data_IF_906362475107
#
_entry.id   IF_906362475107
#
_cell.length_a   1.000
_cell.length_b   1.000
_cell.length_c   1.000
_cell.angle_alpha   90.00
_cell.angle_beta   90.00
_cell.angle_gamma   90.00
#
_symmetry.space_group_name_H-M   'P 1'
#
loop_
_entity.id
_entity.type
_entity.pdbx_description
1 polymer ?
#
# COMPACT_ATOMS: atom_id res chain seq x y z
N UNK A 1 7.60 14.88 -8.11
CA UNK A 1 7.23 13.53 -8.24
C UNK A 1 8.77 13.02 -8.34
N UNK A 2 9.56 13.85 -8.96
CA UNK A 2 11.23 13.48 -8.94
C UNK A 2 12.03 12.72 -7.97
N UNK A 3 11.75 14.29 -6.55
CA UNK A 3 12.27 14.18 -5.56
C UNK A 3 11.71 13.24 -4.44
N UNK A 4 10.60 12.88 -4.53
CA UNK A 4 10.09 11.33 -3.79
C UNK A 4 10.64 10.23 -4.32
N UNK A 5 11.03 9.94 -5.42
CA UNK A 5 11.88 8.84 -6.46
C UNK A 5 12.60 8.71 -5.77
N UNK A 6 13.40 9.86 -6.19
CA UNK A 6 15.05 9.90 -5.43
C UNK A 6 15.42 9.47 -4.18
N UNK A 7 14.27 10.22 -3.72
CA UNK A 7 14.38 9.92 -1.78
C UNK A 7 14.36 8.12 -1.77
N UNK A 8 13.06 7.83 -2.34
CA UNK A 8 12.52 6.26 -2.25
C UNK A 8 13.79 5.46 -2.81
N UNK A 9 14.28 5.74 -3.95
CA UNK A 9 15.29 4.35 -4.66
C UNK A 9 16.81 4.60 -3.45
N UNK A 10 16.62 5.90 -3.27
CA UNK A 10 18.31 6.17 -2.10
C UNK A 10 18.03 5.74 -1.07
N UNK A 11 17.12 5.49 0.11
CA UNK A 11 16.74 4.76 1.28
C UNK A 11 15.89 3.37 1.24
N UNK A 12 15.79 2.88 0.37
CA UNK A 12 14.72 1.88 0.49
C UNK A 12 15.86 0.66 0.68
N UNK A 13 17.07 0.14 0.36
CA UNK A 13 18.00 -0.47 0.97
C UNK A 13 17.81 -0.41 2.42
N UNK A 14 18.41 0.82 3.41
CA UNK A 14 18.59 0.66 4.07
C UNK A 14 16.81 0.57 4.99
N UNK A 15 15.68 1.04 4.56
CA UNK A 15 14.43 0.78 5.29
C UNK A 15 14.75 -0.45 5.38
N UNK A 16 14.96 -1.30 4.63
CA UNK A 16 14.86 -2.61 4.40
C UNK A 16 15.52 -3.63 5.89
N UNK A 17 16.89 -2.91 5.73
CA UNK A 17 17.89 -3.29 6.80
C UNK A 17 17.34 -3.18 8.02
N UNK A 18 16.48 -1.58 8.33
CA UNK A 18 16.11 -1.29 9.35
C UNK A 18 15.19 -2.33 10.13
N UNK A 19 13.87 -2.99 9.12
CA UNK A 19 13.74 -3.97 9.57
C UNK A 19 14.02 -5.11 9.50
N UNK A 20 15.16 -5.60 9.37
CA UNK A 20 15.88 -6.73 9.69
C UNK A 20 17.04 -6.66 10.87
N UNK A 21 16.69 -6.05 11.79
CA UNK A 21 17.32 -5.31 12.68
C UNK A 21 15.97 -5.52 14.03
N UNK A 22 15.41 -5.12 13.72
CA UNK A 22 13.86 -5.17 13.98
C UNK A 22 13.02 -6.78 14.40
N UNK A 23 14.18 -7.85 13.63
CA UNK A 23 13.58 -8.80 14.07
C UNK A 23 12.81 -9.47 12.89
N UNK A 24 12.68 -8.83 11.24
CA UNK A 24 12.50 -9.30 10.09
C UNK A 24 13.24 -10.36 9.65
N UNK A 25 13.04 -11.77 9.20
CA UNK A 25 13.49 -12.75 8.66
C UNK A 25 13.24 -13.57 7.55
N UNK A 26 14.18 -13.08 6.24
CA UNK A 26 13.88 -13.21 4.80
C UNK A 26 14.63 -14.52 4.73
N UNK A 27 13.52 -15.31 3.90
CA UNK A 27 14.52 -16.35 3.12
C UNK A 27 15.87 -16.27 2.92
N UNK A 28 16.84 -16.88 2.62
CA UNK A 28 18.11 -16.37 2.69
C UNK A 28 18.72 -17.60 1.93
N UNK A 29 19.54 -16.90 0.26
CA UNK A 29 20.59 -17.04 -0.01
C UNK A 29 21.48 -18.39 0.41
N UNK A 30 21.45 -19.17 0.23
CA UNK A 30 22.18 -20.39 0.81
C UNK A 30 23.86 -20.35 0.64
N UNK A 31 24.26 -19.79 -0.95
CA UNK A 31 25.83 -19.66 -1.02
C UNK A 31 26.23 -17.97 -0.94
N UNK A 32 25.62 -16.83 -0.44
CA UNK A 32 26.02 -15.64 -0.26
C UNK A 32 25.12 -15.15 1.02
N UNK A 33 24.38 -15.50 1.72
CA UNK A 33 23.82 -15.05 3.02
C UNK A 33 23.21 -13.67 2.65
N UNK A 34 22.48 -13.70 1.51
CA UNK A 34 21.97 -12.27 1.11
C UNK A 34 20.31 -12.65 1.19
N UNK A 35 19.64 -11.98 1.26
CA UNK A 35 18.02 -12.16 1.13
C UNK A 35 17.52 -12.45 -0.22
N UNK A 36 16.56 -13.54 -0.07
CA UNK A 36 16.61 -14.52 -1.66
C UNK A 36 15.38 -13.59 -2.26
N UNK A 37 15.64 -13.37 -3.66
CA UNK A 37 14.57 -13.06 -4.15
C UNK A 37 13.69 -13.68 -4.61
N UNK A 38 12.30 -13.24 -4.93
CA UNK A 38 11.17 -14.13 -5.75
C UNK A 38 11.68 -14.58 -7.12
N UNK A 39 11.54 -15.62 -7.45
CA UNK A 39 12.22 -16.51 -8.69
C UNK A 39 11.06 -15.60 -9.70
N UNK A 40 9.87 -14.61 -9.52
CA UNK A 40 9.60 -13.74 -10.69
C UNK A 40 9.94 -12.65 -10.59
N UNK A 41 9.35 -11.77 -11.47
CA UNK A 41 9.09 -9.55 -11.27
C UNK A 41 7.87 -10.48 -10.47
N UNK A 42 7.91 -9.25 -9.86
CA UNK A 42 6.64 -9.13 -9.15
C UNK A 42 5.36 -7.96 -9.69
N UNK A 43 4.32 -8.12 -9.64
CA UNK A 43 3.20 -6.94 -10.56
C UNK A 43 3.75 -5.59 -10.97
N UNK A 44 4.49 -5.34 -11.96
CA UNK A 44 4.69 -4.22 -12.81
C UNK A 44 6.51 -4.40 -12.91
N UNK A 45 7.03 -5.14 -12.32
CA UNK A 45 8.42 -5.08 -12.41
C UNK A 45 9.29 -5.61 -13.47
N UNK A 46 10.26 -5.24 -13.92
CA UNK A 46 10.77 -5.35 -15.06
C UNK A 46 11.61 -6.31 -14.78
N UNK A 47 12.60 -6.56 -13.25
CA UNK A 47 13.52 -7.23 -12.67
C UNK A 47 12.87 -7.38 -11.33
N UNK A 48 13.03 -9.14 -10.98
CA UNK A 48 13.32 -9.38 -9.61
C UNK A 48 14.04 -8.94 -8.58
N UNK A 49 13.44 -8.22 -7.77
CA UNK A 49 13.70 -7.28 -6.65
C UNK A 49 13.48 -7.20 -5.37
N UNK A 50 11.66 -8.41 -5.43
CA UNK A 50 11.25 -9.05 -4.17
C UNK A 50 11.82 -9.39 -3.46
N UNK A 51 11.77 -9.63 -2.63
CA UNK A 51 12.02 -10.12 -0.89
C UNK A 51 10.68 -11.12 -0.62
N UNK A 52 10.73 -12.37 -0.83
CA UNK A 52 9.54 -13.41 -0.16
C UNK A 52 10.39 -13.32 1.54
N UNK A 53 9.01 -13.52 2.17
CA UNK A 53 8.89 -13.40 3.66
C UNK A 53 8.22 -14.84 4.44
N UNK A 54 8.65 -15.72 4.71
CA UNK A 54 7.58 -16.34 5.78
C UNK A 54 6.18 -15.78 6.89
N UNK A 55 4.94 -15.81 6.37
CA UNK A 55 3.97 -14.94 6.96
C UNK A 55 3.85 -13.57 6.62
N UNK A 56 4.55 -13.02 5.15
CA UNK A 56 4.61 -11.86 5.25
C UNK A 56 4.35 -10.64 5.99
N UNK A 57 2.75 -10.13 5.74
CA UNK A 57 1.88 -8.82 6.44
C UNK A 57 2.00 -9.39 8.06
N UNK A 58 2.24 -10.79 8.63
CA UNK A 58 1.93 -11.05 10.10
C UNK A 58 3.71 -10.56 10.33
N UNK A 59 5.43 -11.22 9.38
CA UNK A 59 6.05 -10.48 9.81
C UNK A 59 6.56 -9.12 9.76
N UNK A 60 6.17 -8.48 9.16
CA UNK A 60 6.47 -7.27 9.10
C UNK A 60 5.85 -6.47 10.38
N UNK A 61 4.15 -6.99 10.96
CA UNK A 61 3.56 -6.17 11.57
C UNK A 61 3.86 -6.56 13.34
N UNK A 62 4.66 -8.06 13.45
CA UNK A 62 5.45 -8.11 14.41
C UNK A 62 6.34 -7.71 14.58
N UNK A 63 7.79 -7.31 13.33
CA UNK A 63 8.92 -6.44 13.66
C UNK A 63 8.46 -5.05 14.07
N UNK A 64 7.54 -4.61 13.47
CA UNK A 64 7.61 -3.20 13.73
C UNK A 64 6.36 -2.92 15.34
N UNK A 65 5.55 -3.73 15.72
CA UNK A 65 4.61 -3.92 17.05
C UNK A 65 5.79 -4.15 18.13
N UNK A 66 7.12 -5.16 17.84
CA UNK A 66 7.83 -5.32 18.97
C UNK A 66 8.90 -4.57 18.97
N UNK A 67 9.29 -2.95 18.00
CA UNK A 67 10.03 -2.19 18.14
C UNK A 67 9.73 -1.22 18.80
N UNK A 68 7.83 -0.89 18.45
CA UNK A 68 7.34 0.34 19.67
C UNK A 68 6.97 -0.25 20.84
N UNK A 69 6.68 -2.05 21.16
CA UNK A 69 6.51 -1.98 22.90
C UNK A 69 8.06 -2.50 23.25
N UNK A 70 8.91 -2.67 22.89
CA UNK A 70 10.17 -2.69 23.23
C UNK A 70 10.60 -1.39 24.07
N UNK A 71 10.63 -0.37 23.21
CA UNK A 71 10.90 0.98 23.56
C UNK A 71 10.20 2.22 24.33
N UNK A 72 11.31 2.26 25.18
CA UNK A 72 10.44 2.89 26.63
C UNK A 72 10.21 4.71 26.76
N UNK A 73 10.18 4.82 24.81
CA UNK A 73 10.13 6.24 24.82
C UNK A 73 8.45 6.49 23.95
N UNK A 74 7.72 5.56 23.48
CA UNK A 74 6.35 5.08 22.71
C UNK A 74 5.49 4.81 23.39
N UNK A 75 4.72 5.96 23.99
CA UNK A 75 3.20 6.27 23.88
C UNK A 75 2.48 5.65 23.30
N UNK A 76 1.55 4.52 23.49
CA UNK A 76 0.33 4.18 22.73
C UNK A 76 -1.10 3.80 23.10
N UNK A 77 -2.13 4.58 22.31
CA UNK A 77 -3.16 4.58 22.54
C UNK A 77 -3.67 3.24 21.70
N UNK A 78 -4.46 2.51 22.55
CA UNK A 78 -5.54 1.49 21.56
C UNK A 78 -6.85 1.93 22.16
N UNK A 79 -7.85 1.04 21.18
CA UNK A 79 -9.03 1.39 21.00
C UNK A 79 -9.53 2.64 20.96
N UNK A 80 -9.03 3.64 20.25
CA UNK A 80 -9.18 5.09 20.04
C UNK A 80 -8.70 5.56 18.95
N UNK A 81 -9.78 6.61 18.42
CA UNK A 81 -10.09 6.90 16.84
C UNK A 81 -9.21 8.11 16.81
N UNK A 82 -8.48 8.63 15.92
CA UNK A 82 -8.17 10.32 15.57
C UNK A 82 -9.04 10.93 15.24
N UNK A 83 -9.36 11.84 15.13
CA UNK A 83 -10.79 12.45 14.95
C UNK A 83 -10.60 13.72 13.89
N UNK A 84 -9.21 14.71 14.27
CA UNK A 84 -8.63 15.63 13.87
C UNK A 84 -7.09 16.05 14.21
N UNK A 85 -6.74 16.89 13.35
CA UNK A 85 -5.60 18.08 13.64
C UNK A 85 -5.67 19.14 13.89
N UNK A 86 -5.29 19.99 15.11
CA UNK A 86 -5.40 20.98 15.94
C UNK A 86 -4.88 22.09 15.17
N UNK A 87 -4.89 22.88 14.78
CA UNK A 87 -4.22 23.91 13.74
C UNK A 87 -4.12 24.82 14.33
N UNK A 88 -3.35 26.23 14.52
CA UNK A 88 -3.27 27.14 14.96
C UNK A 88 -3.00 28.51 13.53
N UNK A 89 -3.91 29.76 13.00
CA UNK A 89 -3.34 30.68 12.35
C UNK A 89 -1.88 31.51 12.81
N UNK A 90 -1.15 31.58 11.88
CA UNK A 90 -0.19 32.17 12.29
C UNK A 90 -0.82 33.42 12.72
N UNK A 91 -0.25 34.71 13.97
CA UNK A 91 -1.13 35.93 14.36
C UNK A 91 -0.87 36.84 13.34
N UNK A 92 0.70 36.81 12.26
CA UNK A 92 0.87 37.39 10.80
C UNK A 92 0.72 37.52 9.66
N UNK A 93 -0.92 36.01 9.53
CA UNK A 93 -1.46 35.49 8.41
C UNK A 93 -0.53 35.06 7.39
N UNK A 94 0.42 34.32 8.31
CA UNK A 94 1.54 33.52 7.92
C UNK A 94 0.73 31.78 7.73
N UNK A 95 1.91 31.01 7.99
CA UNK A 95 1.07 29.69 7.15
C UNK A 95 0.54 29.27 9.19
N UNK A 96 -0.71 28.47 9.13
CA UNK A 96 -0.71 27.79 9.79
C UNK A 96 0.06 26.10 10.38
N UNK A 97 -0.72 26.12 11.22
CA UNK A 97 0.77 25.41 12.31
C UNK A 97 0.22 24.47 13.03
N UNK A 98 0.13 23.33 13.32
CA UNK A 98 0.01 22.23 14.05
C UNK A 98 0.17 22.55 15.59
N UNK A 99 -1.08 22.66 16.11
CA UNK A 99 -0.55 22.44 17.91
C UNK A 99 -0.99 21.68 18.61
N UNK A 100 -1.46 20.19 18.29
CA UNK A 100 -2.21 18.87 18.44
C UNK A 100 -2.88 17.98 17.61
N UNK A 101 -3.94 17.25 18.32
CA UNK A 101 -4.76 16.10 17.70
C UNK A 101 -5.80 16.29 18.56
N UNK A 102 -7.16 15.86 17.95
CA UNK A 102 -8.14 15.27 18.67
C UNK A 102 -8.59 14.29 18.83
N UNK A 103 -8.95 13.25 19.88
CA UNK A 103 -8.83 11.41 19.86
C UNK A 103 -10.56 11.14 20.56
N UNK A 104 -10.58 9.92 20.22
CA UNK A 104 -11.82 9.90 20.76
C UNK A 104 -11.05 8.10 21.85
N UNK A 105 -11.29 8.18 22.49
CA UNK A 105 -11.32 6.95 23.65
C UNK A 105 -12.48 6.30 23.08
N UNK A 106 -12.54 4.89 22.68
CA UNK A 106 -13.98 4.23 22.26
C UNK A 106 -13.87 3.39 23.33
N UNK A 107 -13.44 2.87 24.38
CA UNK A 107 -13.38 2.00 25.34
C UNK A 107 -13.83 3.08 27.26
N UNK A 108 -13.43 4.28 26.68
CA UNK A 108 -13.76 4.85 28.01
C UNK A 108 -14.99 6.25 27.37
N UNK A 109 -14.91 6.45 26.16
CA UNK A 109 -15.91 7.09 25.32
C UNK A 109 -15.75 8.90 25.84
N UNK A 110 -14.43 9.01 25.90
CA UNK A 110 -13.84 10.38 26.15
C UNK A 110 -13.23 10.94 25.01
N UNK A 111 -12.82 12.64 24.90
CA UNK A 111 -12.33 12.81 24.23
C UNK A 111 -10.38 12.98 24.87
N UNK A 112 -9.55 13.16 24.08
CA UNK A 112 -8.49 13.32 24.47
C UNK A 112 -7.88 14.54 24.04
N UNK A 113 -8.02 15.51 24.12
CA UNK A 113 -6.48 16.59 23.57
C UNK A 113 -5.33 16.52 24.07
N UNK A 114 -4.49 16.14 22.25
CA UNK A 114 -2.80 16.10 22.42
C UNK A 114 -2.19 17.36 21.90
N UNK A 115 -1.48 17.76 22.95
CA UNK A 115 -0.83 18.70 22.72
C UNK A 115 0.69 18.41 21.83
N UNK A 116 1.16 18.57 20.86
CA UNK A 116 2.11 18.26 19.80
C UNK A 116 1.98 19.14 18.78
N UNK A 117 3.50 19.76 18.61
CA UNK A 117 4.02 20.88 17.64
C UNK A 117 3.98 19.79 16.07
N UNK A 118 3.79 18.35 16.30
CA UNK A 118 4.15 17.85 14.69
C UNK A 118 2.72 16.41 15.32
N UNK A 119 2.58 16.41 13.46
CA UNK A 119 1.43 15.41 13.53
C UNK A 119 2.48 14.31 12.76
N UNK A 120 2.20 13.17 12.39
CA UNK A 120 2.10 12.48 11.23
C UNK A 120 1.36 11.68 10.91
N UNK A 121 0.59 11.92 9.68
CA UNK A 121 -0.71 11.14 9.30
C UNK A 121 -0.06 9.71 8.38
N UNK A 122 -0.78 8.72 9.28
CA UNK A 122 0.01 7.20 8.94
C UNK A 122 -1.21 6.24 9.04
N UNK A 123 -2.84 6.68 9.09
CA UNK A 123 -4.10 5.96 9.14
C UNK A 123 -4.16 5.39 7.82
N UNK A 124 -3.52 5.23 6.97
CA UNK A 124 -3.82 4.23 5.50
C UNK A 124 -4.56 5.20 4.92
N UNK A 125 -5.00 4.42 3.79
CA UNK A 125 -6.22 4.96 2.76
C UNK A 125 -7.59 4.68 2.29
N UNK A 126 -8.05 5.22 1.33
CA UNK A 126 -9.93 4.98 1.25
C UNK A 126 -10.43 3.86 0.81
N UNK A 127 -9.68 2.43 0.48
CA UNK A 127 -10.01 1.35 -0.12
C UNK A 127 -11.78 1.14 0.50
N UNK A 128 -11.89 0.74 1.58
CA UNK A 128 -13.03 0.87 2.35
C UNK A 128 -13.99 1.15 1.93
N UNK A 129 -13.95 2.30 1.26
CA UNK A 129 -15.36 3.12 -0.02
C UNK A 129 -15.54 1.93 -0.82
N UNK A 130 -14.87 1.31 -0.73
CA UNK A 130 -15.24 0.11 -1.97
C UNK A 130 -15.91 -1.26 -1.46
N UNK A 131 -16.02 -1.42 0.08
CA UNK A 131 -16.94 -1.94 -0.17
C UNK A 131 -17.73 -2.69 -0.33
N UNK A 132 -18.40 -4.39 -0.28
CA UNK A 132 -17.61 -5.52 0.02
C UNK A 132 -16.57 -5.69 -1.09
N UNK A 133 -15.86 -4.96 -2.14
CA UNK A 133 -15.41 -5.02 -3.27
C UNK A 133 -13.75 -4.39 -2.91
N UNK A 134 -12.99 -4.78 -1.92
CA UNK A 134 -11.71 -4.64 -1.28
C UNK A 134 -10.87 -6.06 -0.72
N UNK A 135 -9.74 -6.23 -0.84
CA UNK A 135 -9.23 -6.62 0.22
C UNK A 135 -8.35 -6.59 1.52
N UNK A 136 -8.26 -4.96 1.54
CA UNK A 136 -7.81 -4.25 2.29
C UNK A 136 -8.30 -4.11 3.79
N UNK A 137 -7.82 -4.06 4.81
CA UNK A 137 -8.87 -3.86 6.43
C UNK A 137 -9.79 -2.88 6.46
N UNK A 138 -10.61 -3.03 7.33
CA UNK A 138 -12.19 -2.29 7.04
C UNK A 138 -11.55 -0.59 7.95
N UNK A 139 -10.44 -0.78 8.48
CA UNK A 139 -9.98 1.09 8.98
C UNK A 139 -9.45 1.70 7.80
N UNK A 140 -9.39 1.53 6.26
CA UNK A 140 -9.10 2.14 5.59
C UNK A 140 -10.23 2.90 4.77
N UNK A 141 -10.71 3.70 5.83
CA UNK A 141 -11.55 4.67 5.66
C UNK A 141 -11.95 6.31 5.10
N UNK A 142 -10.35 6.61 4.70
CA UNK A 142 -9.88 7.84 3.64
C UNK A 142 -10.03 9.05 5.19
N UNK A 143 -9.96 8.75 6.15
CA UNK A 143 -9.26 9.46 7.48
C UNK A 143 -8.56 10.30 7.39
N UNK A 144 -7.46 9.67 6.96
CA UNK A 144 -5.89 10.64 6.68
C UNK A 144 -6.53 11.49 5.58
N UNK A 145 -6.82 11.72 4.76
CA UNK A 145 -7.11 12.69 3.72
C UNK A 145 -8.22 13.41 4.02
N UNK A 146 -9.29 13.07 4.74
CA UNK A 146 -10.76 14.18 5.20
C UNK A 146 -9.86 15.13 6.10
N UNK A 147 -8.92 14.86 7.19
CA UNK A 147 -8.06 15.16 8.27
C UNK A 147 -7.23 16.06 7.59
N UNK A 148 -6.36 15.64 6.70
CA UNK A 148 -5.31 16.79 6.09
C UNK A 148 -6.17 17.71 5.49
N UNK A 149 -6.92 17.41 4.80
CA UNK A 149 -7.63 18.67 3.71
C UNK A 149 -8.79 19.82 4.45
N UNK A 150 -9.29 19.36 5.96
CA UNK A 150 -10.01 19.86 6.55
C UNK A 150 -8.69 20.94 7.80
N UNK A 151 -7.71 20.35 7.63
CA UNK A 151 -6.15 21.21 7.97
C UNK A 151 -5.68 21.85 7.33
N UNK A 152 -6.31 21.58 6.08
CA UNK A 152 -5.30 22.91 4.82
C UNK A 152 -4.44 22.07 4.04
N UNK A 153 -4.29 21.08 3.93
CA UNK A 153 -2.90 20.21 3.36
C UNK A 153 -3.28 19.93 1.80
N UNK A 154 -2.79 20.05 0.74
CA UNK A 154 -3.25 19.71 -0.23
C UNK A 154 -3.33 18.21 -0.94
N UNK A 155 -4.05 18.07 -1.66
CA UNK A 155 -4.30 15.94 -1.73
C UNK A 155 -3.92 16.15 -3.21
N UNK A 156 -3.52 15.07 -3.61
CA UNK A 156 -2.53 14.72 -5.18
C UNK A 156 -3.36 13.38 -5.46
N UNK A 157 -3.93 12.76 -6.69
CA UNK A 157 -3.64 12.24 -7.57
C UNK A 157 -5.12 11.19 -6.71
N UNK A 158 -5.95 11.74 -6.42
CA UNK A 158 -6.79 10.95 -5.27
C UNK A 158 -8.18 9.95 -6.43
N UNK A 159 -7.88 10.17 -7.92
CA UNK A 159 -8.51 9.31 -8.70
C UNK A 159 -7.78 7.91 -8.95
N UNK A 160 -6.21 7.99 -8.50
CA UNK A 160 -5.76 6.86 -8.83
C UNK A 160 -5.48 6.20 -7.53
N UNK A 161 -6.88 5.19 -7.83
CA UNK A 161 -7.19 4.20 -7.12
C UNK A 161 -6.59 2.49 -7.52
N UNK A 162 -5.96 1.76 -7.28
CA UNK A 162 -4.73 0.68 -7.68
C UNK A 162 -6.28 -0.61 -7.41
N UNK A 163 -6.89 -1.28 -8.36
CA UNK A 163 -7.72 -2.62 -8.38
C UNK A 163 -7.10 -3.94 -8.85
N UNK A 164 -6.79 -5.10 -8.13
CA UNK A 164 -6.41 -6.01 -8.35
C UNK A 164 -7.37 -7.13 -8.89
N UNK A 165 -7.10 -7.74 -10.12
CA UNK A 165 -8.26 -8.13 -10.97
C UNK A 165 -8.85 -9.58 -10.58
N UNK A 166 -7.79 -10.45 -9.65
CA UNK A 166 -8.09 -11.41 -9.29
C UNK A 166 -8.38 -11.69 -7.60
N UNK A 167 -9.65 -11.01 -7.76
CA UNK A 167 -10.10 -11.02 -5.77
C UNK A 167 -11.53 -12.26 -6.27
N UNK A 168 -12.08 -12.76 -5.40
CA UNK A 168 -13.15 -13.65 -4.78
C UNK A 168 -14.06 -12.59 -5.32
N UNK A 169 -15.22 -13.02 -6.61
CA UNK A 169 -16.05 -12.52 -6.55
C UNK A 169 -17.03 -13.53 -5.97
N UNK A 170 -17.69 -14.72 -5.36
CA UNK A 170 -18.24 -15.89 -4.81
C UNK A 170 -17.55 -17.11 -3.86
N UNK A 171 -17.78 -17.06 -2.54
CA UNK A 171 -19.20 -16.87 -1.79
C UNK A 171 -18.60 -15.44 -1.47
N UNK A 172 -20.32 -14.55 -0.70
CA UNK A 172 -19.56 -13.31 -0.38
C UNK A 172 -19.41 -13.39 1.16
N UNK A 173 -19.04 -14.26 1.75
CA UNK A 173 -17.78 -14.36 2.49
C UNK A 173 -16.75 -14.12 2.39
N UNK A 174 -16.06 -14.41 1.50
CA UNK A 174 -14.73 -14.25 0.51
C UNK A 174 -14.23 -13.18 -0.53
N UNK A 175 -15.62 -12.70 -0.69
CA UNK A 175 -15.93 -11.27 -1.43
C UNK A 175 -14.76 -10.55 -1.56
N UNK A 176 -13.95 -9.79 -2.46
CA UNK A 176 -13.20 -8.72 -2.52
C UNK A 176 -11.45 -9.34 -2.35
N UNK A 177 -11.72 -10.53 -1.42
CA UNK A 177 -9.88 -10.97 -0.81
C UNK A 177 -9.50 -11.22 -2.25
N UNK A 178 -7.80 -11.49 -2.26
CA UNK A 178 -6.73 -11.65 -3.29
C UNK A 178 -6.77 -13.00 -3.22
N UNK A 179 -7.03 -13.82 -4.74
CA UNK A 179 -6.88 -15.31 -4.95
C UNK A 179 -5.84 -14.87 -5.82
N UNK A 180 -5.10 -14.24 -6.56
CA UNK A 180 -4.33 -14.19 -7.43
C UNK A 180 -3.33 -13.03 -8.05
N UNK A 181 -2.33 -13.47 -8.75
CA UNK A 181 -2.18 -11.88 -9.51
C UNK A 181 -1.80 -12.03 -10.69
N UNK A 182 -1.62 -11.38 -12.00
CA UNK A 182 -1.73 -11.91 -13.51
C UNK A 182 -0.27 -12.57 -13.62
N UNK A 183 0.43 -13.05 -13.14
CA UNK A 183 1.43 -14.05 -13.32
C UNK A 183 1.59 -15.39 -12.81
N UNK A 184 0.33 -15.73 -11.87
CA UNK A 184 -0.33 -17.08 -11.07
C UNK A 184 -1.10 -17.24 -12.27
N UNK A 185 -1.61 -16.59 -13.12
CA UNK A 185 -2.29 -17.22 -14.65
C UNK A 185 -1.53 -18.16 -15.30
N UNK A 186 0.07 -17.77 -15.30
CA UNK A 186 0.68 -18.56 -16.31
C UNK A 186 0.48 -18.74 -17.28
N UNK A 187 1.59 -19.50 -18.41
CA UNK A 187 1.48 -19.15 -19.97
C UNK A 187 -0.27 -19.37 -20.31
N UNK A 188 -0.69 -20.25 -20.12
CA UNK A 188 -2.19 -21.07 -20.82
C UNK A 188 -3.01 -20.38 -19.93
N UNK A 189 -2.84 -19.48 -18.94
CA UNK A 189 -3.89 -18.99 -18.35
C UNK A 189 -4.89 -17.96 -19.46
N UNK A 190 -5.95 -17.85 -18.98
CA UNK A 190 -6.98 -16.64 -19.91
C UNK A 190 -8.09 -16.34 -18.54
N UNK A 191 -8.64 -15.00 -19.52
CA UNK A 191 -9.76 -14.69 -18.83
C UNK A 191 -11.28 -15.26 -19.81
N UNK A 192 -11.88 -15.47 -19.28
CA UNK A 192 -12.99 -15.87 -20.03
C UNK A 192 -15.01 -15.02 -19.64
N UNK A 193 -15.69 -14.54 -20.50
CA UNK A 193 -16.79 -14.19 -20.22
C UNK A 193 -17.93 -15.33 -19.39
N UNK A 194 -19.37 -14.96 -19.15
CA UNK A 194 -20.33 -15.87 -18.74
C UNK A 194 -20.63 -17.28 -19.66
N UNK A 195 -20.10 -16.44 -21.01
CA UNK A 195 -20.34 -17.70 -22.51
C UNK A 195 -19.13 -18.61 -22.55
N UNK A 196 -18.15 -18.32 -21.80
CA UNK A 196 -16.88 -19.01 -22.06
C UNK A 196 -15.80 -18.19 -23.09
N UNK A 197 -16.24 -17.15 -23.66
CA UNK A 197 -15.59 -16.58 -24.32
C UNK A 197 -14.44 -16.44 -24.08
N UNK A 198 -13.52 -15.90 -24.73
CA UNK A 198 -11.96 -15.36 -24.30
C UNK A 198 -12.43 -14.20 -24.08
N UNK A 199 -11.97 -12.94 -23.47
CA UNK A 199 -11.83 -12.02 -23.12
C UNK A 199 -10.46 -11.16 -23.12
N UNK A 200 -9.80 -12.59 -22.47
CA UNK A 200 -8.16 -11.32 -22.83
C UNK A 200 -7.92 -12.64 -22.43
N UNK A 201 -6.31 -12.77 -23.12
CA UNK A 201 -5.15 -14.15 -23.33
C UNK A 201 -3.68 -13.22 -22.94
N UNK A 202 -2.83 -14.51 -22.65
CA UNK A 202 -1.40 -14.26 -22.31
C UNK A 202 -1.58 -13.06 -20.46
N UNK A 203 -2.74 -13.34 -19.69
CA UNK A 203 -3.06 -12.48 -18.76
C UNK A 203 -1.76 -12.65 -17.72
N UNK A 204 -0.38 -13.73 -18.04
CA UNK A 204 0.40 -13.67 -17.20
C UNK A 204 1.56 -12.49 -17.88
N UNK A 205 1.52 -11.79 -18.48
CA UNK A 205 2.15 -10.64 -19.62
C UNK A 205 1.31 -9.19 -19.18
N UNK A 206 0.02 -8.96 -18.71
CA UNK A 206 -0.91 -8.05 -18.73
C UNK A 206 -0.48 -7.40 -17.35
N UNK A 207 -1.05 -6.41 -17.52
CA UNK A 207 -0.78 -5.36 -16.29
C UNK A 207 -2.19 -5.45 -15.48
N UNK A 208 -2.02 -5.28 -14.15
CA UNK A 208 -3.27 -5.27 -13.20
C UNK A 208 -4.10 -4.60 -13.28
N UNK A 209 -4.15 -3.52 -13.96
CA UNK A 209 -4.77 -2.17 -14.69
C UNK A 209 -5.73 -3.21 -16.08
N UNK A 210 -4.90 -3.73 -17.19
CA UNK A 210 -5.50 -4.43 -18.25
C UNK A 210 -6.32 -5.44 -18.19
N UNK A 211 -5.97 -6.18 -17.25
CA UNK A 211 -6.73 -7.60 -16.56
C UNK A 211 -8.07 -6.96 -15.86
N UNK A 212 -8.13 -5.83 -15.20
CA UNK A 212 -9.15 -5.32 -14.18
C UNK A 212 -10.32 -4.49 -15.40
N UNK A 213 -9.26 -4.00 -16.17
CA UNK A 213 -10.07 -2.79 -17.43
C UNK A 213 -11.01 -3.88 -18.51
N UNK A 214 -10.37 -5.69 -18.91
CA UNK A 214 -10.83 -6.48 -19.43
C UNK A 214 -11.87 -7.19 -19.13
N UNK A 215 -12.05 -7.03 -17.73
CA UNK A 215 -13.01 -8.08 -16.75
C UNK A 215 -14.21 -6.82 -16.21
N UNK A 216 -14.11 -5.82 -16.32
CA UNK A 216 -15.27 -4.20 -15.88
C UNK A 216 -16.08 -4.38 -17.54
N UNK A 217 -14.83 -4.19 -18.69
CA UNK A 217 -15.43 -4.16 -19.86
C UNK A 217 -16.44 -5.07 -20.34
N UNK A 218 -15.81 -6.31 -19.41
CA UNK A 218 -17.38 -7.17 -20.03
C UNK A 218 -18.26 -7.77 -19.35
N UNK A 219 -18.35 -7.29 -17.87
CA UNK A 219 -19.35 -6.77 -16.78
C UNK A 219 -20.50 -5.24 -17.82
N UNK A 220 -20.00 -4.53 -18.24
CA UNK A 220 -20.42 -3.90 -18.73
C UNK A 220 -21.08 -3.67 -20.19
N UNK A 221 -20.66 -4.68 -20.69
CA UNK A 221 -21.34 -5.48 -21.95
C UNK A 221 -22.53 -6.58 -21.44
N UNK A 222 -22.85 -6.43 -20.46
CA UNK A 222 -23.19 -7.62 -19.65
C UNK A 222 -22.91 -9.04 -20.33
N UNK A 223 -21.43 -9.30 -20.53
CA UNK A 223 -21.49 -10.13 -20.37
C UNK A 223 -20.68 -10.69 -19.71
N UNK A 224 -20.65 -10.37 -18.18
CA UNK A 224 -20.11 -10.76 -17.00
C UNK A 224 -20.47 -12.05 -16.32
N UNK A 225 -20.00 -12.73 -15.23
CA UNK A 225 -20.43 -13.74 -14.91
C UNK A 225 -21.67 -12.96 -13.57
N UNK A 226 -22.16 -13.93 -13.05
CA UNK A 226 -23.52 -13.63 -12.62
C UNK A 226 -23.12 -13.02 -11.27
N UNK A 227 -21.94 -12.68 -10.71
CA UNK A 227 -21.31 -11.79 -9.42
C UNK A 227 -20.43 -10.87 -10.02
N UNK A 228 -20.58 -10.38 -11.05
CA UNK A 228 -20.08 -9.24 -11.64
C UNK A 228 -19.05 -8.93 -12.14
N UNK A 229 -18.32 -10.38 -12.69
CA UNK A 229 -16.86 -10.66 -12.66
C UNK A 229 -16.79 -11.12 -14.46
N UNK A 230 -15.58 -12.54 -13.91
CA UNK A 230 -15.07 -13.40 -15.01
C UNK A 230 -14.78 -14.42 -14.76
N UNK A 231 -14.11 -15.16 -15.82
CA UNK A 231 -13.80 -16.64 -15.05
C UNK A 231 -12.31 -16.39 -15.76
N UNK A 232 -11.39 -16.95 -14.51
CA UNK A 232 -9.66 -16.78 -15.03
C UNK A 232 -9.76 -18.48 -14.98
N UNK A 233 -9.68 -18.92 -16.04
CA UNK A 233 -9.79 -19.95 -16.44
C UNK A 233 -7.93 -20.61 -16.80
N UNK A 234 -7.51 -21.69 -16.17
CA UNK A 234 -6.03 -21.68 -15.75
C UNK A 234 -6.30 -23.56 -15.73
N UNK A 235 -7.27 -24.16 -16.30
CA UNK A 235 -7.41 -25.10 -16.59
C UNK A 235 -6.25 -26.20 -17.93
N UNK A 236 -6.21 -25.23 -18.43
CA UNK A 236 -5.55 -25.57 -19.44
C UNK A 236 -3.59 -25.38 -18.50
N UNK A 237 -3.22 -25.03 -17.98
CA UNK A 237 -1.83 -25.36 -17.50
C UNK A 237 -1.85 -26.50 -16.57
N UNK A 238 -2.77 -26.53 -15.75
CA UNK A 238 -3.42 -27.81 -14.94
C UNK A 238 -3.25 -29.33 -16.09
N UNK A 239 -3.76 -29.27 -17.03
CA UNK A 239 -4.28 -30.26 -18.13
C UNK A 239 -2.99 -30.28 -19.12
N UNK A 240 -1.55 -29.93 -18.89
CA UNK A 240 -0.68 -29.54 -19.89
C UNK A 240 0.23 -31.14 -19.42
N UNK A 241 0.60 -32.43 -20.02
CA UNK A 241 1.37 -33.39 -19.70
C UNK A 241 2.65 -33.34 -18.98
N UNK A 242 3.25 -31.86 -19.39
CA UNK A 242 5.01 -31.61 -19.01
C UNK A 242 4.63 -30.86 -17.63
N UNK A 243 4.11 -29.92 -17.90
CA UNK A 243 4.32 -28.57 -17.05
C UNK A 243 2.91 -28.43 -15.83
N UNK A 244 2.00 -29.21 -16.02
CA UNK A 244 0.89 -29.34 -15.19
C UNK A 244 1.44 -29.50 -13.51
N UNK A 245 2.39 -30.56 -13.22
CA UNK A 245 2.95 -30.69 -11.62
C UNK A 245 3.91 -29.37 -11.45
N UNK A 246 4.58 -28.70 -12.38
CA UNK A 246 5.08 -27.79 -11.97
C UNK A 246 4.13 -26.51 -11.47
N UNK A 247 3.41 -26.19 -12.28
CA UNK A 247 2.44 -25.53 -12.49
C UNK A 247 1.63 -25.31 -11.10
N UNK A 248 1.20 -26.57 -10.50
CA UNK A 248 0.58 -26.46 -9.04
C UNK A 248 1.56 -26.25 -7.98
N UNK A 249 2.72 -26.48 -7.95
CA UNK A 249 3.81 -26.08 -7.40
C UNK A 249 4.32 -24.96 -7.15
N UNK A 250 4.04 -24.22 -8.71
CA UNK A 250 4.59 -22.50 -8.49
C UNK A 250 3.15 -21.94 -7.99
N UNK A 251 1.94 -22.83 -7.98
CA UNK A 251 0.52 -22.24 -7.74
C UNK A 251 0.78 -21.84 -6.44
N UNK A 252 0.85 -23.16 -5.79
CA UNK A 252 1.08 -22.81 -3.96
C UNK A 252 1.86 -22.16 -3.55
N UNK A 253 3.50 -21.82 -4.57
CA UNK A 253 4.57 -21.28 -3.35
C UNK A 253 4.46 -19.94 -4.01
N UNK A 254 4.30 -19.44 -4.69
CA UNK A 254 4.13 -17.92 -5.57
C UNK A 254 3.49 -16.93 -4.75
N UNK A 255 2.31 -17.28 -4.44
CA UNK A 255 1.66 -16.13 -3.23
C UNK A 255 0.86 -17.66 -2.38
N UNK A 256 1.06 -17.87 -1.63
CA UNK A 256 0.41 -19.22 -0.71
C UNK A 256 -0.35 -18.88 0.51
N UNK A 257 -0.53 -17.29 0.42
CA UNK A 257 -1.72 -17.06 1.32
C UNK A 257 -2.74 -16.72 0.37
N UNK A 258 -2.82 -16.11 -0.54
CA UNK A 258 -3.94 -16.27 -2.13
C UNK A 258 -4.51 -17.55 -2.23
N UNK A 259 -3.52 -18.49 -2.62
CA UNK A 259 -3.86 -19.96 -2.81
C UNK A 259 -4.47 -20.35 -1.63
N UNK A 260 -4.19 -20.50 -0.30
CA UNK A 260 -5.27 -20.61 0.94
C UNK A 260 -6.81 -20.04 0.78
N UNK A 261 -6.39 -19.02 0.67
CA UNK A 261 -7.78 -18.49 0.68
C UNK A 261 -8.84 -18.70 -0.87
N UNK A 262 -7.67 -18.90 -2.02
CA UNK A 262 -8.86 -19.58 -3.45
C UNK A 262 -9.06 -21.07 -2.62
N UNK A 263 -8.20 -21.69 -2.05
CA UNK A 263 -8.84 -23.11 -1.75
C UNK A 263 -9.89 -22.93 -0.56
N UNK A 264 -9.93 -22.06 0.29
CA UNK A 264 -11.04 -21.92 1.35
C UNK A 264 -12.58 -21.44 0.64
N UNK A 265 -12.45 -20.09 -0.09
CA UNK A 265 -13.41 -19.70 -0.64
C UNK A 265 -14.27 -20.79 -1.75
N UNK A 266 -13.07 -21.29 -2.77
CA UNK A 266 -13.77 -21.66 -4.36
C UNK A 266 -13.88 -23.36 -4.03
N UNK A 267 -12.95 -23.71 -3.16
CA UNK A 267 -13.39 -25.49 -2.75
C UNK A 267 -12.08 -25.86 -3.76
N UNK A 268 -12.05 -27.49 -3.73
CA UNK A 268 -10.79 -28.16 -3.78
C UNK A 268 -10.03 -27.67 -5.51
N UNK A 269 -11.25 -28.04 -5.88
CA UNK A 269 -10.96 -28.52 -7.38
C UNK A 269 -11.07 -26.74 -8.32
N UNK A 270 -11.68 -26.12 -7.75
CA UNK A 270 -10.92 -24.74 -8.57
C UNK A 270 -9.32 -24.65 -8.12
N UNK A 271 -9.46 -24.85 -6.64
CA UNK A 271 -7.78 -24.35 -6.37
C UNK A 271 -6.69 -25.56 -6.97
N UNK A 272 -7.32 -26.89 -7.25
CA UNK A 272 -6.30 -27.33 -7.68
C UNK A 272 -6.49 -27.04 -9.78
N UNK A 273 -7.03 -26.43 -9.98
CA UNK A 273 -7.88 -25.59 -11.53
C UNK A 273 -8.12 -27.12 -12.72
N UNK A 274 -8.75 -27.55 -11.75
CA UNK A 274 -10.07 -28.77 -12.29
C UNK A 274 -10.96 -27.78 -12.91
N UNK A 275 -11.66 -26.44 -12.13
CA UNK A 275 -12.69 -25.87 -12.77
C UNK A 275 -11.68 -24.18 -12.74
N UNK A 276 -12.33 -23.55 -13.50
CA UNK A 276 -12.13 -21.66 -13.30
C UNK A 276 -11.98 -20.95 -12.23
N UNK A 277 -11.46 -19.92 -11.72
CA UNK A 277 -11.96 -18.98 -11.04
C UNK A 277 -13.24 -18.09 -11.24
N UNK A 278 -14.34 -17.68 -10.45
CA UNK A 278 -14.77 -16.36 -10.69
C UNK A 278 -14.56 -15.42 -9.94
N UNK A 279 -13.66 -14.34 -10.88
CA UNK A 279 -13.02 -13.20 -10.11
C UNK A 279 -13.87 -12.01 -11.00
N UNK A 280 -13.28 -10.98 -10.14
CA UNK A 280 -13.77 -9.90 -10.09
C UNK A 280 -12.21 -8.66 -9.81
N UNK A 281 -12.48 -7.80 -9.53
CA UNK A 281 -11.76 -6.15 -9.22
C UNK A 281 -11.98 -5.46 -8.19
N UNK A 282 -11.18 -5.63 -7.26
CA UNK A 282 -11.19 -5.03 -6.00
C UNK A 282 -10.05 -4.51 -5.87
N UNK A 283 -10.68 -3.09 -5.10
CA UNK A 283 -10.16 -1.76 -4.95
C UNK A 283 -8.74 -2.59 -3.37
N UNK A 284 -7.65 -2.48 -3.69
CA UNK A 284 -5.74 -2.66 -3.07
C UNK A 284 -5.73 -1.63 -2.70
N UNK A 285 -5.31 -0.67 -2.95
CA UNK A 285 -4.18 0.60 -2.70
C UNK A 285 -4.80 2.03 -3.44
N UNK A 286 -4.63 3.16 -3.04
CA UNK A 286 -4.63 4.37 -2.81
C UNK A 286 -3.47 5.05 -3.24
N UNK A 287 -3.30 5.74 -4.26
CA UNK A 287 -1.91 6.11 -5.24
C UNK A 287 -1.58 7.35 -4.48
N UNK A 288 -2.71 8.03 -4.72
CA UNK A 288 -3.11 9.36 -4.40
C UNK A 288 -2.89 9.63 -2.90
N UNK A 289 -2.85 10.75 -2.47
CA UNK A 289 -3.08 10.93 -0.64
C UNK A 289 -2.47 12.46 -0.31
N UNK A 290 -2.31 12.68 0.42
CA UNK A 290 -1.95 13.96 1.22
C UNK A 290 0.14 13.88 0.58
N UNK A 291 -0.42 15.66 -0.33
CA UNK A 291 1.03 15.86 -1.04
C UNK A 291 1.99 16.34 0.20
N UNK A 292 3.10 15.38 -0.42
CA UNK A 292 4.45 15.88 0.52
C UNK A 292 5.80 16.60 0.05
N UNK A 293 6.63 16.93 0.51
CA UNK A 293 8.01 17.01 -0.21
C UNK A 293 9.07 15.12 0.68
N UNK A 294 10.03 15.55 0.29
CA UNK A 294 10.76 14.49 0.04
C UNK A 294 10.85 13.68 1.36
N UNK A 295 10.80 14.73 2.31
CA UNK A 295 10.97 14.46 4.12
C UNK A 295 9.40 14.47 4.75
N UNK A 296 8.42 13.93 3.53
CA UNK A 296 7.18 13.64 4.29
C UNK A 296 6.34 14.85 4.96
N UNK A 297 6.83 15.96 4.82
CA UNK A 297 5.99 17.44 5.29
C UNK A 297 5.10 17.61 4.69
N UNK A 298 3.61 17.97 4.62
CA UNK A 298 2.64 18.63 4.20
C UNK A 298 2.53 20.05 3.42
N UNK A 299 2.54 19.67 2.30
CA UNK A 299 2.70 20.75 1.41
C UNK A 299 1.55 21.58 0.50
N UNK A 300 1.21 22.61 -0.06
CA UNK A 300 0.15 23.16 -1.02
C UNK A 300 0.90 24.12 -1.88
N UNK A 301 0.11 23.71 -2.69
CA UNK A 301 0.59 24.78 -4.07
C UNK A 301 0.80 23.63 -5.07
N UNK A 302 1.10 24.32 -6.84
CA UNK A 302 1.17 23.27 -7.90
C UNK A 302 2.97 23.28 -7.93
N UNK A 303 3.48 24.10 -7.08
CA UNK A 303 4.82 24.09 -7.00
C UNK A 303 5.97 23.57 -5.81
N UNK A 304 6.37 22.17 -6.39
CA UNK A 304 7.16 21.90 -4.71
C UNK A 304 8.44 22.92 -4.40
N UNK A 305 8.18 24.17 -4.75
CA UNK A 305 9.21 25.86 -4.18
C UNK A 305 8.12 26.02 -3.75
N UNK A 306 6.90 25.80 -3.59
CA UNK A 306 6.02 26.77 -2.53
C UNK A 306 5.78 25.94 -1.07
N UNK A 307 6.82 25.23 -0.27
CA UNK A 307 6.92 24.92 0.89
C UNK A 307 6.13 25.68 1.97
N UNK A 308 6.12 27.35 1.41
CA UNK A 308 5.65 27.96 2.27
C UNK A 308 4.18 27.95 2.27
N UNK A 309 3.31 27.43 1.67
CA UNK A 309 2.07 27.46 2.04
C UNK A 309 1.32 26.03 2.51
N UNK A 310 1.88 25.30 2.91
CA UNK A 310 1.36 23.51 3.74
C UNK A 310 1.18 24.37 4.87
N UNK A 311 0.69 23.40 5.94
CA UNK A 311 0.04 23.05 7.19
C UNK A 311 1.56 22.94 7.92
N UNK A 312 2.61 23.93 8.49
CA UNK A 312 3.27 23.66 9.37
C UNK A 312 3.16 22.47 10.80
N UNK A 313 4.43 21.66 10.58
CA UNK A 313 4.08 20.68 11.50
C UNK A 313 3.19 19.04 11.24
N UNK A 314 2.66 19.21 9.89
CA UNK A 314 1.85 18.29 9.63
C UNK A 314 2.49 17.18 8.64
N UNK A 315 2.95 15.98 8.39
CA UNK A 315 3.72 15.20 7.99
C UNK A 315 2.77 14.10 7.72
N UNK A 316 3.01 13.38 6.36
CA UNK A 316 2.33 11.89 6.03
C UNK A 316 3.31 11.20 5.96
N UNK A 317 2.68 9.74 5.77
CA UNK A 317 3.51 8.35 5.17
C UNK A 317 3.13 7.78 5.14
N UNK A 318 3.55 6.18 4.38
CA UNK A 318 2.71 5.37 3.94
C UNK A 318 1.18 5.79 3.21
N UNK A 319 0.55 4.79 3.05
CA UNK A 319 -0.93 5.59 2.11
C UNK A 319 -1.45 6.50 2.49
N UNK A 320 -0.91 7.20 3.19
CA UNK A 320 -1.84 8.50 3.73
C UNK A 320 -1.19 8.98 2.82
N UNK A 321 -0.11 9.05 2.06
CA UNK A 321 0.85 9.78 1.52
C UNK A 321 0.47 9.96 -0.06
N UNK A 322 0.52 10.39 -0.99
CA UNK A 322 0.42 11.14 -2.48
C UNK A 322 1.49 11.09 -3.23
N UNK A 323 1.65 11.13 -4.63
CA UNK A 323 1.92 11.81 -5.65
C UNK A 323 3.79 10.37 -6.11
N UNK A 324 3.77 9.92 -5.26
CA UNK A 324 5.28 8.92 -5.52
C UNK A 324 4.55 8.12 -6.67
N UNK A 325 3.41 7.07 -6.61
CA UNK A 325 3.58 6.21 -7.69
C UNK A 325 2.51 6.60 -9.13
N UNK A 326 2.44 7.78 -9.11
CA UNK A 326 1.48 8.07 -10.37
C UNK A 326 0.07 6.80 -10.70
N UNK A 327 0.09 6.97 -11.54
CA UNK A 327 -1.33 6.26 -12.13
C UNK A 327 -0.72 4.36 -11.85
N UNK A 328 0.02 3.83 -11.53
CA UNK A 328 0.61 2.43 -11.03
C UNK A 328 1.34 2.27 -10.18
N UNK A 329 1.07 1.76 -8.63
CA UNK A 329 1.94 0.84 -8.03
C UNK A 329 2.13 -0.35 -8.32
N UNK A 330 4.14 -0.63 -8.26
CA UNK A 330 4.34 -1.55 -8.42
C UNK A 330 4.57 -3.34 -7.41
N UNK A 331 3.99 -4.26 -7.73
CA UNK A 331 4.26 -4.84 -6.32
C UNK A 331 5.25 -4.78 -5.23
N UNK A 332 5.19 -5.18 -3.75
CA UNK A 332 5.85 -4.91 -3.04
C UNK A 332 6.17 -3.24 -2.52
N UNK A 333 6.31 -2.36 -3.28
CA UNK A 333 6.69 -1.25 -3.12
C UNK A 333 5.99 -0.64 -1.88
N UNK A 334 4.70 -0.63 -1.84
CA UNK A 334 3.65 -0.10 -0.29
C UNK A 334 4.69 -0.03 1.08
N UNK A 335 5.50 -1.49 1.16
CA UNK A 335 5.59 -1.51 2.53
C UNK A 335 7.09 -0.67 2.08
N UNK A 336 7.94 -0.86 1.50
CA UNK A 336 9.62 -0.05 1.22
C UNK A 336 9.02 1.50 1.55
N UNK A 337 7.98 2.35 0.61
CA UNK A 337 7.71 3.28 1.00
C UNK A 337 7.06 3.50 2.19
N UNK A 338 5.99 2.65 3.14
CA UNK A 338 5.74 2.91 4.56
C UNK A 338 7.47 2.65 5.11
N UNK A 339 8.05 2.33 5.02
CA UNK A 339 9.43 2.52 5.64
C UNK A 339 10.14 3.12 5.44
N UNK A 340 10.63 3.67 4.02
CA UNK A 340 11.76 4.73 3.56
C UNK A 340 11.06 6.25 4.49
N UNK A 341 9.39 6.55 4.04
CA UNK A 341 8.94 8.08 4.23
C UNK A 341 8.55 8.11 5.35
N UNK A 342 8.01 6.87 6.28
CA UNK A 342 7.89 6.86 7.71
C UNK A 342 9.07 6.96 8.59
N UNK A 343 10.54 6.60 8.50
CA UNK A 343 11.55 7.20 8.91
C UNK A 343 11.72 8.77 8.62
N UNK A 344 11.85 9.26 7.44
CA UNK A 344 12.22 10.69 7.21
C UNK A 344 10.66 11.28 7.35
N UNK A 345 9.75 11.32 7.56
CA UNK A 345 8.54 12.13 8.31
C UNK A 345 8.92 12.49 9.54
N UNK A 346 8.92 10.38 10.31
CA UNK A 346 9.29 10.93 12.00
C UNK A 346 10.73 11.73 12.25
N UNK A 347 11.80 11.82 11.21
CA UNK A 347 13.02 12.31 11.75
C UNK A 347 12.73 13.94 11.50
N UNK A 348 11.82 14.36 10.40
CA UNK A 348 11.70 15.46 10.40
C UNK A 348 10.30 16.47 11.24
N UNK A 349 9.53 15.42 11.83
CA UNK A 349 8.45 15.66 13.00
C UNK A 349 9.31 16.13 13.91
N UNK A 350 10.41 15.21 14.08
CA UNK A 350 11.18 15.27 15.52
C UNK A 350 11.79 16.78 15.25
N UNK A 351 12.55 17.09 14.54
CA UNK A 351 13.48 18.01 13.89
C UNK A 351 12.60 19.37 14.27
N UNK A 352 11.00 19.46 13.82
CA UNK A 352 10.54 20.14 13.78
C UNK A 352 9.77 20.74 15.43
N UNK A 353 9.80 20.06 16.02
CA UNK A 353 9.06 19.55 17.30
C UNK A 353 10.19 19.90 18.24
N UNK A 354 11.87 20.07 17.73
CA UNK A 354 12.59 20.58 19.03
C UNK A 354 13.23 21.70 18.45
N UNK A 355 12.42 22.89 17.51
CA UNK A 355 12.95 24.37 16.64
C UNK A 355 14.07 24.04 16.15
N UNK A 356 14.89 22.82 15.70
CA UNK A 356 16.07 22.80 15.15
C UNK A 356 15.85 22.51 13.69
N UNK A 357 14.81 23.60 13.15
CA UNK A 357 14.75 24.23 11.56
C UNK A 357 16.11 24.96 11.32
N UNK A 358 17.15 24.04 10.88
CA UNK A 358 18.37 24.63 10.30
C UNK A 358 18.65 25.85 9.40
N UNK A 359 18.60 27.03 10.59
CA UNK A 359 18.95 28.20 9.76
C UNK A 359 20.48 28.20 9.40
N UNK A 360 20.94 27.80 8.32
CA UNK A 360 22.10 27.29 7.94
C UNK A 360 22.29 29.00 7.02
N UNK A 361 22.59 29.54 8.17
CA UNK A 361 23.65 30.75 7.49
C UNK A 361 24.84 30.53 7.77
N UNK A 362 26.04 30.33 6.77
CA UNK A 362 26.98 30.32 6.72
C UNK A 362 27.27 32.42 6.60
N UNK A 363 27.28 32.58 8.22
CA UNK A 363 27.74 34.09 8.05
C UNK A 363 29.53 33.69 7.87
N UNK A 364 29.85 33.88 6.97
CA UNK A 364 31.51 34.13 6.59
C UNK A 364 32.23 34.82 7.30
N UNK A 365 32.52 34.93 8.32
CA UNK A 365 33.56 35.97 9.34
C UNK A 365 34.74 36.24 8.45
N UNK A 366 34.66 36.83 7.40
CA UNK A 366 36.19 37.73 7.44
C UNK A 366 37.12 38.08 7.90
N UNK A 367 38.37 37.86 8.12
CA UNK A 367 39.43 38.19 8.51
C UNK A 367 39.46 40.14 9.52
N UNK A 368 39.87 39.82 10.40
CA UNK A 368 41.46 40.84 10.41
C UNK A 368 41.75 40.19 12.11
#
# INVERSE_FOLDING_TARGET
>A
VTALTDAFAADSKDAYDRYRTQGLRPAINSENDTPKSLPLPMGGHTRRRSVGHRNSGIAFGHANWNAVVQGDRIDYLEDCWFLDVVTQDAPDGGQRRVVGGLIYDAARGTLIAVRAPSVVMAAGGLSTLYFPKTDTMRGNTGDSYAVAARAGADLVDMEQVQFLPFCVASPPSYEGLLIGEPVTASYLGVLRDKNGKVILDGVYLRTRAECSAAIMRAVEDGRGTPNGGAYLDMTANRKHPRSGPYFMKFLASALPSAYKVARQALGKAAANCDEAWEVRPSAHYMMGGIRTDANGAAVAGEDAGDAALGVAGLFAAGQAMGGLFGANRLGSTSLTEGAVFGARAGQAAAKNATGNNGSGSESGGGAD
#
